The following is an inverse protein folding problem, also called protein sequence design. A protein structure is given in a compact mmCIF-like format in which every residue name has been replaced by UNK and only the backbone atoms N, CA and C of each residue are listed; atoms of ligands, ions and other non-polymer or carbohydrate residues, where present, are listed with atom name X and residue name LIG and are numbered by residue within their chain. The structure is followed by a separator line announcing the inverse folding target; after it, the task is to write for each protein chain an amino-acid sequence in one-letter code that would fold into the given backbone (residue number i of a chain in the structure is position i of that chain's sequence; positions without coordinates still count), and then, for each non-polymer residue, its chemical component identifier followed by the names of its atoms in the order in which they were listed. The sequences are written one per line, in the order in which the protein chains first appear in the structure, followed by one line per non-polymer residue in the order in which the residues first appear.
data_IF_602925390169
#
_entry.id   IF_602925390169
#
_cell.length_a   1.000
_cell.length_b   1.000
_cell.length_c   1.000
_cell.angle_alpha   90.00
_cell.angle_beta   90.00
_cell.angle_gamma   90.00
#
_symmetry.space_group_name_H-M   'P 1'
#
loop_
_entity.id
_entity.type
_entity.pdbx_description
1 polymer ?
#
# COMPACT_ATOMS: atom_id res chain seq x y z
N UNK A 1 -4.11 -19.76 -8.81
CA UNK A 1 -2.73 -18.74 -8.32
C UNK A 1 -2.47 -19.25 -7.14
N UNK A 2 -1.25 -20.36 -6.98
CA UNK A 2 -0.52 -20.60 -5.72
C UNK A 2 0.40 -19.81 -5.03
N UNK A 3 0.31 -18.16 -4.45
CA UNK A 3 0.84 -17.37 -4.19
C UNK A 3 1.24 -17.74 -2.82
N UNK A 4 2.49 -17.43 -2.57
CA UNK A 4 2.78 -17.68 -1.10
C UNK A 4 2.20 -17.24 -0.09
N UNK A 5 1.35 -18.11 1.21
CA UNK A 5 0.34 -17.29 2.10
C UNK A 5 0.47 -15.84 1.96
N UNK A 6 1.50 -15.04 2.68
CA UNK A 6 2.24 -13.80 3.05
C UNK A 6 1.79 -12.49 1.80
N UNK A 7 2.18 -13.39 0.66
CA UNK A 7 1.92 -12.21 -0.11
C UNK A 7 0.18 -12.16 -0.66
N UNK A 8 -0.07 -13.25 -0.82
CA UNK A 8 -2.12 -13.36 -1.28
C UNK A 8 -2.46 -12.94 -0.14
N UNK A 9 -2.07 -12.90 1.11
CA UNK A 9 -2.56 -12.20 2.59
C UNK A 9 -2.33 -10.88 2.04
N UNK A 10 -1.33 -10.39 1.99
CA UNK A 10 -1.00 -8.53 1.67
C UNK A 10 -1.49 -7.92 0.59
N UNK A 11 -1.81 -8.62 -1.00
CA UNK A 11 -2.56 -8.04 -1.77
C UNK A 11 -4.02 -8.06 -1.73
N UNK A 12 -4.61 -8.67 -0.58
CA UNK A 12 -5.76 -8.61 -0.34
C UNK A 12 -6.35 -8.24 0.67
N UNK A 13 -5.57 -7.54 1.15
CA UNK A 13 -5.65 -6.29 2.01
C UNK A 13 -5.60 -4.98 1.53
N UNK A 14 -4.53 -4.80 0.72
CA UNK A 14 -4.45 -3.75 -0.17
C UNK A 14 -5.75 -3.61 -1.23
N UNK A 15 -6.17 -4.85 -1.95
CA UNK A 15 -7.12 -4.30 -2.62
C UNK A 15 -8.70 -3.95 -1.77
N UNK A 16 -8.62 -4.40 -0.79
CA UNK A 16 -9.57 -4.60 -0.26
C UNK A 16 -9.75 -3.28 0.61
N UNK A 17 -8.55 -2.36 1.11
CA UNK A 17 -8.27 -0.79 1.18
C UNK A 17 -7.87 -1.00 3.06
N UNK A 18 -7.54 -2.43 3.18
CA UNK A 18 -7.07 -2.92 4.57
C UNK A 18 -5.40 -2.66 4.63
N UNK A 19 -5.11 -1.98 5.48
CA UNK A 19 -3.72 -1.79 5.57
C UNK A 19 -3.40 -1.00 7.17
N UNK A 20 -1.98 -0.68 7.15
CA UNK A 20 -1.76 0.46 7.96
C UNK A 20 -1.66 1.94 7.05
N UNK A 21 -2.95 2.53 6.91
CA UNK A 21 -3.05 3.66 6.21
C UNK A 21 -3.96 4.35 7.43
N UNK A 22 -2.92 5.51 7.69
CA UNK A 22 -3.80 6.35 8.30
C UNK A 22 -5.22 6.73 9.33
N UNK A 23 -5.86 6.30 7.71
CA UNK A 23 -7.61 6.21 7.89
C UNK A 23 -8.02 5.64 8.71
N UNK A 24 -7.03 4.14 8.79
CA UNK A 24 -7.83 2.89 9.78
C UNK A 24 -7.84 3.47 11.15
N UNK A 25 -6.00 3.61 11.12
CA UNK A 25 -5.16 3.95 12.38
C UNK A 25 -5.93 5.35 13.42
N UNK A 26 -6.70 6.03 12.24
CA UNK A 26 -7.87 6.96 13.22
C UNK A 26 -9.19 6.63 13.44
N UNK A 27 -9.59 5.71 12.61
CA UNK A 27 -11.01 5.50 12.90
C UNK A 27 -10.79 4.45 13.93
N UNK A 28 -9.70 3.42 14.26
CA UNK A 28 -9.11 3.07 15.78
C UNK A 28 -8.96 3.36 16.87
N UNK A 29 -8.71 4.81 16.59
CA UNK A 29 -8.05 5.44 17.49
C UNK A 29 -6.59 5.19 18.32
N UNK A 30 -5.40 5.06 17.22
CA UNK A 30 -4.53 4.81 17.11
C UNK A 30 -3.59 5.92 16.72
N UNK A 31 -4.41 6.63 16.06
CA UNK A 31 -3.78 8.24 15.14
C UNK A 31 -4.61 9.07 15.78
N UNK A 32 -4.87 10.71 16.01
CA UNK A 32 -5.36 11.72 16.21
C UNK A 32 -6.02 12.26 14.86
N UNK A 33 -5.64 11.85 14.06
CA UNK A 33 -5.64 12.23 12.40
C UNK A 33 -5.04 11.14 11.32
N UNK A 34 -6.31 11.46 10.11
CA UNK A 34 -6.08 10.62 9.22
C UNK A 34 -5.37 10.96 7.78
N UNK A 35 -4.86 12.21 7.93
CA UNK A 35 -3.95 13.42 7.12
C UNK A 35 -2.64 12.40 6.88
N UNK A 36 -2.22 12.77 5.66
CA UNK A 36 -1.07 12.42 5.36
C UNK A 36 0.16 13.02 5.47
N UNK A 37 1.47 13.16 5.74
CA UNK A 37 2.48 13.17 5.75
C UNK A 37 2.91 14.24 4.91
N UNK A 38 2.51 14.16 3.15
CA UNK A 38 2.42 14.25 1.84
C UNK A 38 1.42 15.58 2.12
N UNK A 39 0.62 15.57 3.03
CA UNK A 39 -0.31 17.18 3.08
C UNK A 39 -1.96 16.94 2.88
N UNK A 40 -1.85 15.52 2.05
CA UNK A 40 -3.44 15.26 2.01
C UNK A 40 -4.29 14.91 3.21
N UNK A 41 -5.56 15.18 3.31
CA UNK A 41 -6.65 15.06 4.26
C UNK A 41 -6.74 14.25 4.49
N UNK A 42 -6.73 12.83 3.68
CA UNK A 42 -6.73 11.43 4.50
C UNK A 42 -5.61 10.77 3.58
N UNK A 43 -4.74 9.92 4.15
CA UNK A 43 -3.90 8.67 3.84
C UNK A 43 -4.75 7.43 4.33
N UNK A 44 -5.66 7.46 2.84
CA UNK A 44 -6.47 5.84 2.60
C UNK A 44 -5.19 4.58 1.84
N UNK A 45 -5.46 3.44 1.75
CA UNK A 45 -4.43 2.46 1.33
C UNK A 45 -4.25 3.10 -0.12
N UNK A 46 -5.63 3.25 -1.07
CA UNK A 46 -5.53 4.16 -2.31
C UNK A 46 -4.59 4.85 -2.62
N UNK A 47 -4.58 6.49 -1.91
CA UNK A 47 -3.42 7.01 -1.78
C UNK A 47 -2.51 6.58 -1.41
N UNK A 48 -2.06 5.88 -0.40
CA UNK A 48 -0.18 5.69 -0.52
C UNK A 48 0.07 4.60 -1.60
N UNK A 49 -0.60 3.98 -2.45
CA UNK A 49 -0.36 3.32 -3.40
C UNK A 49 -0.27 3.96 -4.98
N UNK A 50 -1.13 4.55 -5.28
CA UNK A 50 -1.65 5.52 -5.97
C UNK A 50 -1.35 7.02 -6.19
N UNK A 51 -1.56 7.84 -5.42
CA UNK A 51 -1.66 9.25 -5.44
C UNK A 51 -0.35 10.22 -4.31
N UNK A 52 0.22 9.37 -3.38
CA UNK A 52 0.90 10.05 -2.59
C UNK A 52 2.65 9.75 -2.66
N UNK A 53 3.03 11.36 -3.50
CA UNK A 53 4.41 11.28 -3.83
C UNK A 53 5.47 10.88 -3.30
N UNK A 54 5.22 10.62 -1.83
CA UNK A 54 6.18 10.39 -0.95
C UNK A 54 6.40 8.42 -0.81
N UNK A 55 5.44 7.85 -1.46
CA UNK A 55 4.98 6.72 -1.29
C UNK A 55 4.60 5.71 -2.46
N UNK A 56 3.93 6.67 -3.41
CA UNK A 56 3.50 5.94 -4.70
C UNK A 56 4.70 5.10 -5.41
N UNK A 57 4.54 4.00 -5.73
CA UNK A 57 5.52 3.26 -7.08
C UNK A 57 5.42 3.50 -8.11
N UNK A 58 6.37 4.73 -8.11
CA UNK A 58 6.83 5.29 -9.39
C UNK A 58 7.72 4.50 -10.89
N UNK A 59 7.39 3.31 -10.06
CA UNK A 59 8.63 2.25 -10.69
C UNK A 59 8.01 1.67 -12.22
N UNK A 60 8.35 1.42 -13.48
CA UNK A 60 8.02 0.36 -14.28
C UNK A 60 7.23 -0.97 -13.28
N UNK A 61 6.12 -1.30 -14.03
CA UNK A 61 5.80 -2.39 -13.30
C UNK A 61 6.48 -3.69 -14.43
N UNK A 62 7.64 -3.23 -15.08
CA UNK A 62 8.33 -4.45 -15.96
C UNK A 62 9.82 -4.69 -15.51
N UNK A 63 10.03 -3.72 -14.80
CA UNK A 63 11.45 -3.58 -13.83
C UNK A 63 11.73 -4.54 -12.58
N UNK A 64 9.92 -5.42 -12.38
CA UNK A 64 10.14 -5.83 -11.41
C UNK A 64 10.00 -7.76 -11.98
N UNK A 65 9.87 -7.62 -13.32
CA UNK A 65 10.29 -9.26 -13.77
C UNK A 65 11.43 -9.65 -14.53
N UNK A 66 12.75 -8.57 -13.86
CA UNK A 66 14.07 -9.48 -13.76
C UNK A 66 14.57 -10.21 -13.02
N UNK A 67 13.78 -10.70 -12.24
CA UNK A 67 14.41 -11.65 -10.95
C UNK A 67 13.87 -13.33 -10.79
N UNK A 68 13.31 -13.76 -12.19
CA UNK A 68 12.92 -15.31 -12.79
C UNK A 68 13.73 -16.04 -13.76
N UNK A 69 15.05 -16.27 -13.65
CA UNK A 69 15.53 -17.35 -14.35
C UNK A 69 17.16 -16.91 -14.31
N UNK A 70 17.60 -17.98 -13.36
CA UNK A 70 19.12 -18.32 -13.28
C UNK A 70 19.46 -19.18 -12.32
N UNK A 71 19.93 -20.65 -13.10
CA UNK A 71 19.39 -21.37 -14.30
C UNK A 71 18.56 -22.47 -13.31
#
# INVERSE_FOLDING_TARGET
MDLPKKIWVGLNRIRTGQGRCNELMYKWKFRESPGCDCGANIQSMQHLILDCHLRSYDGDLEAGRLHQSDP
#
